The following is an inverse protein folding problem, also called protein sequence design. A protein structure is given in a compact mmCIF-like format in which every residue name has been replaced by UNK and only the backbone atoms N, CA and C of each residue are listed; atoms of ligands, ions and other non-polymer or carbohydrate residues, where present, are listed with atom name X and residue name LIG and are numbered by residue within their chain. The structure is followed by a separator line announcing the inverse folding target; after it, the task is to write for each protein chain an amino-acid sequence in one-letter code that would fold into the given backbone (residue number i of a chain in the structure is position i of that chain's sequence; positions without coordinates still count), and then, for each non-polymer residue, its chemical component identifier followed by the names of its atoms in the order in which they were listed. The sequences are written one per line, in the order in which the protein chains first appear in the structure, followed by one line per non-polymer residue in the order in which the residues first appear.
data_IF_770991789722
#
_entry.id   IF_770991789722
#
_cell.length_a   1.000
_cell.length_b   1.000
_cell.length_c   1.000
_cell.angle_alpha   90.00
_cell.angle_beta   90.00
_cell.angle_gamma   90.00
#
_symmetry.space_group_name_H-M   'P 1'
#
loop_
_entity.id
_entity.type
_entity.pdbx_description
1 polymer ?
#
# COMPACT_ATOMS: atom_id res chain seq x y z
N UNK A 1 -17.76 6.88 -6.47
CA UNK A 1 -16.75 7.15 -7.93
C UNK A 1 -15.74 5.46 -7.65
N UNK A 2 -15.49 5.32 -8.48
CA UNK A 2 -14.48 4.20 -8.65
C UNK A 2 -13.14 4.32 -8.45
N UNK A 3 -12.24 3.87 -7.14
CA UNK A 3 -11.02 4.12 -7.17
C UNK A 3 -9.89 3.79 -8.36
N UNK A 4 -8.99 4.82 -8.35
CA UNK A 4 -7.97 4.67 -10.03
C UNK A 4 -6.69 4.14 -9.17
N UNK A 5 -6.67 4.77 -7.91
CA UNK A 5 -5.02 3.81 -7.45
C UNK A 5 -5.38 3.15 -6.06
N UNK A 6 -4.93 2.45 -5.81
CA UNK A 6 -5.28 1.18 -4.47
C UNK A 6 -3.88 1.32 -3.84
N UNK A 7 -2.79 2.13 -2.97
CA UNK A 7 -1.85 2.17 -2.07
C UNK A 7 -2.20 1.17 -0.97
N UNK A 8 -1.34 0.07 -0.87
CA UNK A 8 -1.32 -0.80 0.59
C UNK A 8 -0.26 -0.08 1.12
N UNK A 9 -0.78 0.66 2.27
CA UNK A 9 -0.20 1.51 3.61
C UNK A 9 0.03 0.67 4.75
N UNK A 10 1.32 0.84 5.50
CA UNK A 10 1.23 0.29 6.65
C UNK A 10 0.63 1.62 7.42
N UNK A 11 -0.35 1.32 8.90
CA UNK A 11 -1.08 1.96 9.47
C UNK A 11 -0.12 2.45 10.61
N UNK A 12 0.73 3.40 10.27
CA UNK A 12 1.98 3.85 10.93
C UNK A 12 1.73 5.32 10.82
N UNK A 13 2.64 5.97 11.77
CA UNK A 13 2.79 7.50 12.17
C UNK A 13 3.23 8.30 11.09
N UNK A 14 3.99 8.00 9.64
CA UNK A 14 4.67 7.87 8.74
C UNK A 14 3.28 8.24 7.07
N UNK A 15 2.59 7.26 7.20
CA UNK A 15 1.87 6.89 6.33
C UNK A 15 0.43 8.12 6.61
N UNK A 16 0.26 7.81 8.04
CA UNK A 16 -1.20 8.49 8.50
C UNK A 16 -0.61 10.02 8.40
N UNK A 17 0.62 10.71 8.84
CA UNK A 17 1.08 11.89 8.38
C UNK A 17 0.90 12.20 6.95
N UNK A 18 1.04 11.52 6.28
CA UNK A 18 0.98 11.30 4.85
C UNK A 18 -0.32 11.75 4.48
N UNK A 19 -1.34 10.89 4.73
CA UNK A 19 -3.00 10.58 4.37
C UNK A 19 -3.33 12.36 4.98
N UNK A 20 -2.93 12.64 6.27
CA UNK A 20 -3.42 13.84 6.65
C UNK A 20 -2.98 15.00 5.70
N UNK A 21 -1.70 15.17 5.16
CA UNK A 21 -1.51 15.82 4.20
C UNK A 21 -2.06 15.84 3.07
N UNK A 22 -2.46 14.77 2.29
CA UNK A 22 -2.91 14.48 1.14
C UNK A 22 -4.46 14.66 1.35
N UNK A 23 -5.04 14.93 2.56
CA UNK A 23 -6.58 15.64 2.52
C UNK A 23 -6.66 16.83 1.65
N UNK A 24 -5.95 17.95 1.61
CA UNK A 24 -5.77 19.30 1.39
C UNK A 24 -6.25 19.43 -0.07
N UNK A 25 -5.42 17.91 -0.99
CA UNK A 25 -5.74 17.46 -2.27
C UNK A 25 -6.54 16.55 -2.31
N UNK A 26 -8.11 17.28 -2.81
CA UNK A 26 -8.97 16.68 -2.92
C UNK A 26 -9.19 15.77 -4.19
N UNK A 27 -8.41 16.11 -4.69
CA UNK A 27 -8.42 15.00 -6.44
C UNK A 27 -7.55 14.24 -6.38
N UNK A 28 -6.43 13.95 -5.41
CA UNK A 28 -5.71 12.89 -4.94
C UNK A 28 -6.49 11.90 -3.87
N UNK A 29 -7.39 12.20 -2.95
CA UNK A 29 -7.91 11.88 -2.11
C UNK A 29 -9.08 10.84 -2.89
N UNK A 30 -9.70 11.25 -3.68
CA UNK A 30 -11.32 11.07 -4.70
C UNK A 30 -10.92 9.88 -5.61
N UNK A 31 -9.66 9.39 -6.11
CA UNK A 31 -9.52 8.59 -6.59
C UNK A 31 -8.69 7.63 -5.95
N UNK A 32 -8.51 7.80 -4.93
CA UNK A 32 -7.45 7.01 -3.83
C UNK A 32 -8.93 5.56 -3.15
N UNK A 33 -8.42 4.53 -2.96
CA UNK A 33 -9.16 3.42 -1.71
C UNK A 33 -7.36 2.90 -1.19
N UNK A 34 -7.00 3.85 0.36
CA UNK A 34 -6.29 3.35 0.30
C UNK A 34 -6.42 1.69 1.28
N UNK A 35 -5.28 0.74 1.04
CA UNK A 35 -5.83 -0.30 2.09
C UNK A 35 -4.47 -0.51 3.19
N UNK A 36 -4.79 -0.29 4.35
CA UNK A 36 -4.16 -0.34 5.27
C UNK A 36 -3.90 -2.02 6.44
N UNK A 37 -2.56 -1.88 5.53
CA UNK A 37 -2.01 -2.90 6.53
C UNK A 37 -1.80 -2.69 8.08
N UNK A 38 -2.04 -3.51 9.38
CA UNK A 38 -2.18 -2.97 10.37
C UNK A 38 -1.34 -3.97 10.97
N UNK A 39 -0.08 -2.81 11.24
CA UNK A 39 1.20 -3.60 12.26
C UNK A 39 0.78 -4.18 13.85
N UNK A 40 1.76 -5.03 13.96
CA UNK A 40 2.00 -5.69 15.25
C UNK A 40 2.43 -4.84 16.35
N UNK A 41 1.80 -4.84 17.26
CA UNK A 41 2.83 -4.44 18.83
C UNK A 41 4.21 -4.85 18.74
N UNK A 42 5.10 -4.50 18.46
CA UNK A 42 6.69 -5.08 18.56
C UNK A 42 7.17 -5.51 20.02
N UNK A 43 7.73 -6.25 20.01
CA UNK A 43 8.21 -6.65 21.52
C UNK A 43 9.35 -5.47 22.08
N UNK A 44 9.61 -4.58 21.07
CA UNK A 44 10.27 -3.76 21.72
C UNK A 44 9.25 -2.46 22.27
N UNK A 45 8.14 -1.87 21.15
CA UNK A 45 7.09 -0.99 21.81
C UNK A 45 6.37 -1.25 23.40
N UNK A 46 6.35 -2.74 23.58
CA UNK A 46 5.60 -3.47 24.62
C UNK A 46 6.79 -3.26 25.69
N UNK A 47 7.70 -2.93 25.88
CA UNK A 47 9.05 -2.60 26.91
C UNK A 47 8.81 -1.04 27.03
N UNK A 48 7.86 -0.61 26.00
CA UNK A 48 8.34 1.46 26.08
C UNK A 48 7.58 1.64 27.60
N UNK A 49 7.74 2.86 27.48
CA UNK A 49 6.84 3.04 28.80
C UNK A 49 5.65 3.58 28.25
N UNK A 50 5.27 3.55 27.12
CA UNK A 50 3.63 3.79 26.79
C UNK A 50 2.74 2.48 27.27
N UNK A 51 3.56 1.12 26.80
CA UNK A 51 3.02 0.12 26.67
C UNK A 51 3.13 -0.71 28.15
N UNK A 52 4.36 -0.63 28.79
CA UNK A 52 4.94 -1.54 29.86
C UNK A 52 3.78 -1.73 31.20
N UNK A 53 3.24 -0.58 30.95
CA UNK A 53 2.40 -0.59 32.57
C UNK A 53 0.75 -0.44 32.06
N UNK A 54 0.67 -0.72 30.70
CA UNK A 54 -0.91 -0.58 30.28
C UNK A 54 -1.28 -2.19 30.47
N UNK A 55 -2.73 -2.72 30.93
CA UNK A 55 -3.13 -4.41 31.57
C UNK A 55 -3.22 -4.64 30.09
N UNK A 56 -3.70 -3.98 29.29
CA UNK A 56 -4.34 -4.95 27.51
C UNK A 56 -3.55 -4.14 26.91
N UNK A 57 -2.00 -4.42 26.72
CA UNK A 57 -1.24 -3.76 25.50
C UNK A 57 -1.39 -3.73 24.32
N UNK A 58 -2.53 -5.06 23.94
CA UNK A 58 -2.56 -5.34 22.16
C UNK A 58 -3.73 -4.21 22.28
N UNK A 59 -4.80 -4.50 23.11
CA UNK A 59 -6.14 -3.95 22.70
C UNK A 59 -6.09 -2.52 22.82
N UNK A 60 -5.04 -1.61 24.01
CA UNK A 60 -5.25 -0.72 23.90
C UNK A 60 -4.06 -0.08 23.03
N UNK A 61 -2.96 -0.67 21.60
CA UNK A 61 -2.65 -0.37 20.56
C UNK A 61 -3.38 -0.56 19.42
N UNK A 62 -4.37 -1.46 19.07
CA UNK A 62 -5.44 -1.83 18.42
C UNK A 62 -6.50 0.05 18.39
N UNK A 63 -6.80 -0.12 19.87
CA UNK A 63 -7.78 1.15 19.79
C UNK A 63 -6.95 2.55 19.39
N UNK A 64 -5.38 2.76 19.76
CA UNK A 64 -4.93 3.89 19.05
C UNK A 64 -4.61 3.96 17.45
N UNK A 65 -4.60 2.95 16.51
CA UNK A 65 -4.45 2.70 15.97
C UNK A 65 -5.90 3.23 15.18
N UNK A 66 -7.27 2.79 15.48
CA UNK A 66 -8.44 2.91 15.08
C UNK A 66 -8.59 4.19 15.08
N UNK A 67 -8.14 5.15 16.02
CA UNK A 67 -8.07 6.24 16.52
C UNK A 67 -7.31 7.37 15.23
N UNK A 68 -6.39 7.01 15.13
CA UNK A 68 -5.48 7.12 13.75
C UNK A 68 -5.60 7.36 12.33
N UNK A 69 -7.07 6.08 12.44
CA UNK A 69 -7.41 5.78 11.05
C UNK A 69 -8.36 6.80 10.44
N UNK A 70 -9.17 6.46 11.77
CA UNK A 70 -10.82 7.51 11.72
C UNK A 70 -10.70 8.66 11.41
N UNK A 71 -9.88 9.10 12.14
CA UNK A 71 -8.43 10.59 12.04
C UNK A 71 -8.56 11.54 10.85
N UNK A 72 -6.98 9.97 10.24
CA UNK A 72 -6.57 10.29 9.15
C UNK A 72 -7.65 10.29 7.76
N UNK A 73 -8.78 9.64 7.47
CA UNK A 73 -9.17 9.20 6.54
C UNK A 73 -10.83 9.83 6.34
N UNK A 74 -11.20 10.45 7.54
CA UNK A 74 -12.36 11.75 8.00
C UNK A 74 -13.41 11.74 7.12
N UNK A 75 -13.52 9.89 6.76
CA UNK A 75 -14.92 9.72 6.32
C UNK A 75 -15.09 9.34 4.76
N UNK A 76 -13.50 9.33 4.23
CA UNK A 76 -13.17 8.20 2.69
C UNK A 76 -13.25 6.59 3.13
N UNK A 77 -13.26 5.74 2.20
CA UNK A 77 -13.20 4.73 2.46
C UNK A 77 -12.36 3.74 2.50
N UNK A 78 -11.73 3.00 3.46
CA UNK A 78 -11.09 2.66 3.31
C UNK A 78 -10.47 0.74 3.38
N UNK A 79 -9.55 0.48 2.93
CA UNK A 79 -9.58 -1.40 3.21
C UNK A 79 -8.96 -1.67 4.41
N UNK A 80 -8.97 -2.36 5.21
CA UNK A 80 -8.25 -3.02 6.68
C UNK A 80 -8.12 -4.28 6.87
N UNK A 81 -6.65 -4.83 6.14
CA UNK A 81 -5.80 -5.93 6.31
C UNK A 81 -5.15 -6.07 7.84
N UNK A 82 -5.03 -7.25 8.21
CA UNK A 82 -4.31 -7.92 8.75
C UNK A 82 -3.70 -8.91 8.30
N UNK A 83 -2.95 -9.34 7.58
CA UNK A 83 -1.80 -9.67 6.72
C UNK A 83 -0.64 -9.38 7.79
N UNK A 84 -0.18 -8.56 8.92
CA UNK A 84 0.81 -8.75 9.77
C UNK A 84 0.54 -9.61 10.91
N UNK A 85 -0.58 -9.71 10.91
CA UNK A 85 -1.19 -10.85 12.14
C UNK A 85 -1.50 -12.33 12.12
N UNK A 86 -1.01 -13.06 12.77
CA UNK A 86 -1.64 -14.57 12.81
C UNK A 86 -2.87 -14.35 12.12
N UNK A 87 -3.25 -15.66 11.50
CA UNK A 87 -4.67 -15.37 10.79
C UNK A 87 -5.78 -15.73 12.44
N UNK A 88 -4.91 -16.07 13.56
CA UNK A 88 -6.09 -16.33 14.73
C UNK A 88 -5.62 -15.70 15.69
N UNK A 89 -5.11 -14.42 15.66
CA UNK A 89 -4.46 -13.48 16.55
C UNK A 89 -6.32 -13.06 17.39
N UNK A 90 -5.48 -12.89 19.00
CA UNK A 90 -6.51 -12.07 19.34
C UNK A 90 -6.11 -11.12 20.29
N UNK A 91 -6.61 -10.19 20.66
CA UNK A 91 -6.62 -9.47 21.97
C UNK A 91 -6.63 -10.06 23.55
N UNK A 92 -6.34 -9.53 24.26
CA UNK A 92 -6.00 -9.78 26.12
C UNK A 92 -7.37 -10.55 26.06
N UNK A 93 -8.71 -9.90 26.04
CA UNK A 93 -10.03 -10.76 26.21
C UNK A 93 -10.54 -12.10 25.53
N UNK A 94 -9.57 -12.30 24.56
CA UNK A 94 -9.79 -13.23 23.45
C UNK A 94 -10.53 -13.17 22.22
N UNK A 95 -10.87 -11.31 22.18
CA UNK A 95 -11.58 -11.56 21.17
C UNK A 95 -10.82 -11.11 19.75
N UNK A 96 -10.80 -11.94 18.33
CA UNK A 96 -9.96 -11.57 17.08
C UNK A 96 -9.83 -10.11 17.07
N UNK A 97 -8.74 -9.97 16.34
CA UNK A 97 -8.62 -8.70 16.12
C UNK A 97 -8.65 -7.84 15.26
N UNK A 98 -9.20 -8.70 14.22
CA UNK A 98 -10.20 -8.03 13.32
C UNK A 98 -11.41 -7.61 13.28
N UNK A 99 -12.33 -8.69 14.09
CA UNK A 99 -13.32 -7.78 15.21
C UNK A 99 -13.20 -6.45 15.83
N UNK A 100 -12.16 -6.88 16.86
CA UNK A 100 -11.87 -5.93 17.94
C UNK A 100 -12.03 -4.57 17.01
N UNK A 101 -10.87 -4.25 15.92
CA UNK A 101 -10.85 -3.41 14.85
C UNK A 101 -11.90 -2.44 14.59
N UNK A 102 -13.03 -3.64 13.72
CA UNK A 102 -14.14 -3.22 13.08
C UNK A 102 -15.20 -2.83 13.88
N UNK A 103 -14.96 -3.80 15.37
CA UNK A 103 -15.92 -2.65 16.40
C UNK A 103 -15.75 -1.17 16.86
N UNK A 104 -14.27 -1.00 17.25
CA UNK A 104 -13.36 0.27 17.85
C UNK A 104 -13.72 1.00 16.42
N UNK A 105 -13.94 0.65 14.83
CA UNK A 105 -14.35 1.58 14.24
C UNK A 105 -15.79 1.87 13.99
N UNK A 106 -16.70 1.16 14.31
CA UNK A 106 -18.32 1.43 14.57
C UNK A 106 -18.96 2.54 14.20
N UNK A 107 -18.53 3.64 14.69
CA UNK A 107 -18.97 4.83 14.60
C UNK A 107 -17.94 6.15 13.24
N UNK A 108 -17.16 5.23 12.70
CA UNK A 108 -16.21 5.74 11.37
C UNK A 108 -17.49 5.71 10.43
N UNK A 109 -17.12 7.49 9.85
CA UNK A 109 -18.58 7.69 9.12
C UNK A 109 -18.44 7.44 7.50
N UNK A 110 -16.83 6.82 7.04
CA UNK A 110 -16.48 6.31 5.89
C UNK A 110 -16.36 4.52 6.04
N UNK A 111 -16.76 4.25 4.65
CA UNK A 111 -16.52 2.32 4.45
C UNK A 111 -15.33 2.23 5.25
N UNK A 112 -15.80 0.99 5.75
CA UNK A 112 -14.45 -0.06 5.95
C UNK A 112 -14.86 -1.51 5.41
N UNK A 113 -14.16 -1.75 4.53
CA UNK A 113 -13.83 -2.58 3.68
C UNK A 113 -12.65 -4.00 4.37
N UNK A 114 -13.08 -5.12 5.08
CA UNK A 114 -12.46 -5.52 5.24
C UNK A 114 -11.43 -6.42 4.18
N UNK A 115 -10.48 -6.39 4.52
CA UNK A 115 -9.56 -7.74 3.37
C UNK A 115 -9.50 -9.17 3.90
N UNK A 116 -9.75 -9.72 3.20
CA UNK A 116 -9.93 -11.34 2.82
C UNK A 116 -8.46 -11.71 2.16
N UNK A 117 -7.51 -12.99 3.76
CA UNK A 117 -6.61 -13.18 2.67
C UNK A 117 -6.84 -14.76 2.22
N UNK A 118 -6.66 -14.95 1.08
CA UNK A 118 -6.58 -16.26 0.20
C UNK A 118 -5.64 -17.43 0.99
N UNK A 119 -4.44 -16.88 1.20
CA UNK A 119 -3.46 -17.55 2.06
C UNK A 119 -3.74 -17.95 3.59
N UNK A 120 -4.36 -17.15 4.14
CA UNK A 120 -5.33 -17.47 5.50
C UNK A 120 -6.52 -18.13 5.50
N UNK A 121 -7.32 -18.32 4.45
CA UNK A 121 -8.66 -18.91 4.52
C UNK A 121 -9.05 -20.38 5.49
N UNK A 122 -8.25 -21.02 5.46
CA UNK A 122 -7.98 -22.80 5.92
C UNK A 122 -7.89 -22.26 7.94
N UNK A 123 -7.71 -21.35 8.14
CA UNK A 123 -7.85 -20.96 9.76
C UNK A 123 -8.95 -20.60 9.94
N UNK A 124 -9.48 -21.59 11.12
CA UNK A 124 -10.94 -21.83 11.43
C UNK A 124 -11.25 -20.63 11.94
N UNK A 125 -10.08 -19.85 12.52
CA UNK A 125 -10.75 -19.22 13.68
C UNK A 125 -10.83 -17.59 12.92
N UNK A 126 -10.06 -17.31 11.90
CA UNK A 126 -9.84 -16.35 10.76
C UNK A 126 -11.36 -16.44 10.37
N UNK A 127 -11.48 -17.64 9.37
CA UNK A 127 -12.82 -17.70 8.79
C UNK A 127 -14.07 -17.51 9.48
N UNK A 128 -14.43 -18.04 10.60
CA UNK A 128 -14.87 -18.39 11.60
C UNK A 128 -15.70 -16.27 11.93
N UNK A 129 -14.68 -15.79 12.03
CA UNK A 129 -14.40 -14.14 12.30
C UNK A 129 -15.00 -13.71 11.03
N UNK A 130 -14.43 -13.78 9.58
CA UNK A 130 -14.80 -13.16 8.47
C UNK A 130 -16.35 -13.34 8.12
N UNK A 131 -17.18 -14.57 8.55
CA UNK A 131 -18.17 -15.21 8.88
C UNK A 131 -19.33 -14.10 9.56
N UNK A 132 -18.68 -13.91 10.61
CA UNK A 132 -19.62 -12.72 11.42
C UNK A 132 -19.66 -11.41 10.75
N UNK A 133 -17.86 -10.98 10.64
CA UNK A 133 -18.41 -9.43 9.75
C UNK A 133 -19.43 -9.61 8.53
N UNK A 134 -19.15 -10.98 8.11
CA UNK A 134 -20.26 -10.76 6.80
C UNK A 134 -21.68 -10.68 6.95
N UNK A 135 -21.59 -10.70 8.06
CA UNK A 135 -23.53 -10.69 8.77
C UNK A 135 -23.62 -8.98 8.54
N UNK A 136 -22.58 -8.32 8.63
CA UNK A 136 -22.89 -6.67 8.84
C UNK A 136 -22.32 -5.99 7.81
N UNK A 137 -20.81 -6.34 7.09
CA UNK A 137 -20.61 -6.00 5.87
C UNK A 137 -20.79 -6.57 4.39
N UNK A 138 -21.06 -5.95 3.31
CA UNK A 138 -21.17 -6.64 2.11
C UNK A 138 -19.91 -6.60 1.22
N UNK A 139 -19.49 -5.35 1.61
CA UNK A 139 -18.18 -5.23 0.78
C UNK A 139 -16.86 -5.51 1.39
N UNK A 140 -16.11 -6.20 0.15
CA UNK A 140 -14.76 -7.35 0.59
C UNK A 140 -13.68 -7.37 -0.49
N UNK A 141 -12.50 -7.05 0.14
CA UNK A 141 -11.12 -6.91 -0.90
C UNK A 141 -11.12 -8.29 -0.50
N UNK A 142 -10.68 -9.13 -1.76
CA UNK A 142 -9.93 -10.64 -1.68
C UNK A 142 -8.65 -10.44 -1.96
N UNK A 143 -7.65 -10.74 -1.51
CA UNK A 143 -6.25 -10.63 -1.39
C UNK A 143 -5.56 -11.96 -2.31
N UNK A 144 -5.23 -12.41 -2.80
CA UNK A 144 -4.75 -13.47 -3.83
C UNK A 144 -2.88 -13.00 -3.66
N UNK A 145 -2.65 -13.69 -3.01
CA UNK A 145 -1.01 -13.28 -3.08
C UNK A 145 -0.31 -14.36 -3.61
N UNK A 146 0.87 -14.52 -3.28
CA UNK A 146 1.88 -16.04 -4.16
C UNK A 146 0.90 -17.30 -3.65
N UNK A 147 0.60 -17.77 -2.38
CA UNK A 147 -0.10 -18.73 -2.40
C UNK A 147 -1.32 -19.05 -3.68
N UNK A 148 -1.83 -18.37 -3.66
CA UNK A 148 -3.23 -18.25 -4.75
C UNK A 148 -2.77 -18.02 -6.17
N UNK A 149 -1.61 -17.88 -6.80
CA UNK A 149 -0.90 -17.65 -7.88
C UNK A 149 -0.15 -19.13 -7.88
N UNK A 150 -0.08 -20.02 -7.36
CA UNK A 150 0.55 -21.34 -6.93
C UNK A 150 -0.38 -21.92 -7.73
N UNK A 151 -1.67 -21.88 -6.71
CA UNK A 151 -3.16 -22.61 -7.00
C UNK A 151 -3.47 -22.88 -7.81
N UNK A 152 -3.61 -21.11 -8.45
CA UNK A 152 -4.36 -21.18 -10.22
C UNK A 152 -3.08 -21.94 -11.70
N UNK A 153 -2.42 -23.02 -10.80
CA UNK A 153 -1.74 -23.40 -11.87
C UNK A 153 -2.07 -24.89 -11.80
N UNK A 154 -2.92 -25.36 -10.95
CA UNK A 154 -3.53 -26.49 -10.51
C UNK A 154 -5.36 -26.77 -10.77
N UNK A 155 -5.47 -25.22 -10.63
CA UNK A 155 -7.00 -24.26 -11.49
C UNK A 155 -8.36 -25.27 -10.18
N UNK A 156 -8.10 -26.47 -9.65
CA UNK A 156 -9.09 -27.27 -8.81
C UNK A 156 -9.21 -26.42 -7.38
N UNK A 157 -8.06 -26.13 -6.57
CA UNK A 157 -7.46 -25.68 -5.70
C UNK A 157 -8.09 -24.31 -5.68
N UNK A 158 -7.25 -23.99 -6.04
CA UNK A 158 -7.88 -22.51 -6.58
C UNK A 158 -9.41 -21.55 -6.46
N UNK A 159 -10.28 -22.81 -7.47
CA UNK A 159 -11.50 -22.22 -6.94
C UNK A 159 -12.02 -22.89 -5.90
N UNK A 160 -12.31 -23.92 -5.34
CA UNK A 160 -12.31 -24.85 -4.48
C UNK A 160 -12.10 -23.41 -3.30
N UNK A 161 -11.11 -23.30 -3.00
CA UNK A 161 -11.03 -22.01 -2.14
C UNK A 161 -11.78 -20.61 -2.44
N UNK A 162 -11.62 -20.05 -3.16
CA UNK A 162 -12.38 -18.84 -3.90
C UNK A 162 -13.84 -19.11 -3.89
N UNK A 163 -14.15 -20.16 -4.32
CA UNK A 163 -15.68 -20.73 -3.99
C UNK A 163 -16.01 -20.90 -2.65
N UNK A 164 -15.56 -21.31 -1.76
CA UNK A 164 -15.84 -21.18 -0.24
C UNK A 164 -15.63 -19.99 0.30
N UNK A 165 -14.74 -19.11 -0.22
CA UNK A 165 -14.51 -17.60 0.50
C UNK A 165 -15.94 -16.68 -0.15
N UNK A 166 -16.33 -17.02 -1.35
CA UNK A 166 -17.15 -16.23 -1.34
C UNK A 166 -18.72 -16.95 -1.03
N UNK A 167 -18.93 -17.99 -0.61
CA UNK A 167 -20.45 -18.80 -0.38
C UNK A 167 -20.16 -18.79 0.94
N UNK A 168 -19.33 -18.95 1.95
CA UNK A 168 -19.27 -18.56 3.39
C UNK A 168 -19.28 -17.80 3.94
N UNK A 169 -18.53 -16.25 3.15
CA UNK A 169 -19.11 -15.11 3.14
C UNK A 169 -20.29 -14.50 2.96
N UNK A 170 -21.56 -15.08 1.78
CA UNK A 170 -22.28 -15.02 1.47
C UNK A 170 -22.06 -13.80 0.15
N UNK A 171 -21.00 -13.61 -0.73
CA UNK A 171 -20.79 -12.42 -1.20
C UNK A 171 -21.00 -12.37 -1.99
N UNK A 172 -21.48 -11.54 -2.85
CA UNK A 172 -21.98 -11.05 -3.88
C UNK A 172 -20.66 -10.48 -5.19
N UNK A 173 -19.94 -10.91 -5.66
CA UNK A 173 -19.10 -11.05 -6.69
C UNK A 173 -18.99 -9.35 -7.05
N UNK A 174 -19.67 -8.77 -7.62
CA UNK A 174 -20.06 -7.52 -8.47
C UNK A 174 -19.98 -6.42 -6.99
N UNK A 175 -19.73 -6.38 -5.80
CA UNK A 175 -19.78 -5.98 -4.96
C UNK A 175 -18.50 -5.48 -4.36
N UNK A 176 -17.73 -7.05 -4.58
CA UNK A 176 -16.41 -7.08 -3.99
C UNK A 176 -14.94 -6.80 -5.30
N UNK A 177 -14.05 -6.50 -4.75
CA UNK A 177 -13.24 -6.61 -5.07
C UNK A 177 -11.95 -7.36 -4.96
N UNK A 178 -11.15 -7.38 -5.95
CA UNK A 178 -10.60 -8.55 -5.57
C UNK A 178 -8.79 -7.42 -6.26
N UNK A 179 -7.99 -8.32 -4.91
CA UNK A 179 -6.50 -7.56 -4.78
C UNK A 179 -5.30 -8.79 -5.48
N UNK A 180 -5.03 -8.84 -6.96
CA UNK A 180 -3.70 -9.39 -7.26
C UNK A 180 -2.60 -8.70 -6.63
N UNK A 181 -2.06 -9.60 -5.49
CA UNK A 181 -0.73 -8.99 -4.70
C UNK A 181 0.57 -9.39 -5.11
N UNK A 182 1.09 -9.34 -6.09
CA UNK A 182 2.60 -9.62 -6.74
C UNK A 182 3.56 -9.34 -5.54
N UNK A 183 3.86 -8.50 -4.86
CA UNK A 183 4.35 -8.33 -3.79
C UNK A 183 5.93 -8.01 -3.80
N UNK A 184 7.05 -8.15 -3.79
CA UNK A 184 8.17 -7.94 -3.73
C UNK A 184 8.40 -8.88 -5.74
N UNK A 185 8.77 -7.66 -6.50
CA UNK A 185 8.68 -7.96 -7.95
C UNK A 185 10.40 -7.51 -8.25
N UNK A 186 10.72 -7.16 -7.12
CA UNK A 186 12.06 -6.49 -7.49
C UNK A 186 13.02 -7.39 -8.58
N UNK A 187 12.83 -8.83 -8.47
CA UNK A 187 13.52 -10.07 -9.02
C UNK A 187 13.14 -10.99 -10.15
N UNK A 188 11.18 -10.31 -10.19
CA UNK A 188 10.45 -10.59 -11.23
C UNK A 188 10.53 -10.09 -12.73
N UNK A 189 10.84 -10.66 -13.36
CA UNK A 189 10.77 -10.34 -15.26
C UNK A 189 9.59 -9.40 -15.49
N UNK A 190 9.23 -8.65 -16.25
CA UNK A 190 8.34 -7.63 -17.00
C UNK A 190 7.19 -8.95 -17.53
N UNK A 191 7.66 -9.88 -18.43
CA UNK A 191 7.45 -11.09 -19.19
C UNK A 191 6.37 -11.74 -17.86
N UNK A 192 7.09 -12.35 -17.01
CA UNK A 192 6.58 -13.43 -15.81
C UNK A 192 5.29 -12.93 -14.99
N UNK A 193 5.42 -11.78 -14.91
CA UNK A 193 4.82 -10.84 -14.30
C UNK A 193 3.73 -10.30 -15.12
N UNK A 194 3.76 -10.01 -16.56
CA UNK A 194 2.65 -10.10 -17.22
C UNK A 194 1.61 -11.62 -17.10
N UNK A 195 2.42 -12.70 -17.88
CA UNK A 195 2.00 -13.99 -17.81
C UNK A 195 1.20 -14.41 -16.56
N UNK A 196 1.50 -14.37 -15.35
CA UNK A 196 0.57 -14.40 -13.86
C UNK A 196 -0.44 -13.38 -13.84
N UNK A 197 -0.16 -11.97 -14.10
CA UNK A 197 -1.61 -11.45 -14.67
C UNK A 197 -2.76 -11.73 -15.17
N UNK A 198 -1.67 -12.47 -16.79
CA UNK A 198 -2.74 -12.80 -17.90
C UNK A 198 -3.67 -13.97 -17.21
N UNK A 199 -3.02 -14.93 -16.56
CA UNK A 199 -3.79 -16.04 -15.70
C UNK A 199 -4.62 -15.85 -14.89
N UNK A 200 -4.10 -14.80 -13.97
CA UNK A 200 -5.10 -14.59 -12.60
C UNK A 200 -6.69 -13.72 -13.49
N UNK A 201 -6.38 -13.01 -14.53
CA UNK A 201 -7.30 -12.16 -15.19
C UNK A 201 -8.37 -13.10 -15.34
N UNK A 202 -7.87 -14.62 -16.49
CA UNK A 202 -8.46 -15.97 -16.99
C UNK A 202 -9.33 -16.44 -15.79
N UNK A 203 -8.81 -16.26 -14.82
CA UNK A 203 -9.59 -17.45 -14.28
C UNK A 203 -10.15 -16.60 -13.16
N UNK A 204 -10.21 -15.17 -13.23
CA UNK A 204 -11.49 -14.61 -12.80
C UNK A 204 -12.30 -14.10 -13.04
N UNK A 205 -12.25 -13.87 -14.47
CA UNK A 205 -12.88 -13.32 -15.36
C UNK A 205 -14.79 -13.75 -15.14
N UNK A 206 -15.29 -15.08 -14.86
CA UNK A 206 -16.10 -15.79 -14.90
C UNK A 206 -17.09 -14.46 -13.29
N UNK A 207 -16.66 -14.32 -12.47
CA UNK A 207 -16.75 -14.29 -11.43
C UNK A 207 -17.53 -12.45 -10.96
N UNK A 208 -17.19 -11.54 -11.97
CA UNK A 208 -17.67 -10.50 -12.65
C UNK A 208 -17.73 -9.57 -11.08
N UNK A 209 -16.41 -9.48 -10.68
CA UNK A 209 -15.93 -8.98 -9.47
C UNK A 209 -16.29 -7.45 -9.48
N UNK A 210 -16.48 -6.32 -8.88
CA UNK A 210 -16.82 -5.09 -9.26
C UNK A 210 -15.62 -4.55 -9.94
N UNK A 211 -14.28 -4.99 -9.51
CA UNK A 211 -13.13 -4.35 -10.25
C UNK A 211 -11.78 -5.52 -9.73
N UNK A 212 -10.78 -5.19 -10.29
CA UNK A 212 -9.67 -6.24 -10.42
C UNK A 212 -8.37 -5.13 -9.98
N UNK A 213 -7.72 -5.15 -8.96
CA UNK A 213 -6.40 -4.43 -8.58
C UNK A 213 -5.21 -5.49 -9.18
N UNK A 214 -3.94 -5.02 -9.76
CA UNK A 214 -2.90 -5.45 -9.46
C UNK A 214 -1.88 -4.95 -8.72
N UNK A 215 -1.36 -5.56 -8.01
CA UNK A 215 -0.49 -4.28 -6.58
C UNK A 215 0.74 -5.04 -6.73
N UNK A 216 1.74 -4.35 -6.61
CA UNK A 216 3.61 -5.20 -6.58
C UNK A 216 4.42 -4.09 -6.03
N UNK A 217 5.90 -4.14 -5.74
CA UNK A 217 6.80 -3.25 -5.43
C UNK A 217 8.07 -3.43 -6.24
N UNK A 218 8.38 -3.14 -6.94
CA UNK A 218 9.87 -2.45 -7.40
C UNK A 218 10.81 -1.90 -6.53
N UNK A 219 10.32 -1.82 -5.50
CA UNK A 219 11.64 -1.30 -3.97
C UNK A 219 11.52 -2.41 -3.37
N UNK A 220 13.01 -2.89 -3.43
CA UNK A 220 13.80 -3.54 -2.85
C UNK A 220 13.99 -3.14 -1.27
N UNK A 221 14.01 -4.25 -0.56
CA UNK A 221 13.84 -4.27 0.91
C UNK A 221 14.91 -3.42 1.90
N UNK A 222 16.02 -3.53 0.99
CA UNK A 222 17.14 -2.24 1.11
C UNK A 222 17.59 -1.47 0.17
N UNK A 223 18.03 -0.28 0.54
CA UNK A 223 18.23 1.04 -0.41
C UNK A 223 19.35 0.63 -1.48
N UNK A 224 20.40 -0.59 -0.75
CA UNK A 224 21.29 -1.05 -1.82
C UNK A 224 21.03 -1.46 -2.67
N UNK A 225 20.19 -2.56 -3.11
CA UNK A 225 19.33 -2.99 -3.98
C UNK A 225 18.87 -1.82 -4.97
N UNK A 226 18.59 -0.88 -4.62
CA UNK A 226 18.08 0.55 -5.64
C UNK A 226 19.14 1.09 -6.15
N UNK A 227 20.12 1.53 -5.02
CA UNK A 227 21.37 2.19 -5.58
C UNK A 227 22.77 1.75 -4.69
N UNK A 228 23.44 1.29 -5.51
CA UNK A 228 24.54 0.49 -4.43
C UNK A 228 25.65 1.42 -3.98
N UNK A 229 25.80 2.46 -4.25
CA UNK A 229 26.58 3.32 -4.22
C UNK A 229 26.32 4.09 -3.45
N UNK A 230 27.22 4.74 -2.05
CA UNK A 230 26.78 5.59 -1.38
C UNK A 230 27.02 7.18 -2.20
N UNK A 231 26.11 8.19 -1.53
CA UNK A 231 26.14 9.41 -1.75
C UNK A 231 25.90 9.28 -3.57
N UNK A 232 25.32 8.58 -4.00
CA UNK A 232 24.76 8.81 -5.26
C UNK A 232 23.17 8.78 -5.73
N UNK A 233 22.63 8.76 -6.95
CA UNK A 233 21.51 8.27 -7.28
C UNK A 233 21.46 7.27 -8.53
N UNK A 234 19.89 6.59 -8.51
CA UNK A 234 19.75 5.89 -9.80
C UNK A 234 18.32 5.96 -9.97
N UNK A 235 18.13 5.04 -10.99
CA UNK A 235 16.86 5.16 -11.50
C UNK A 235 16.23 3.76 -11.08
N UNK A 236 14.69 3.38 -10.09
CA UNK A 236 14.16 1.88 -10.08
C UNK A 236 13.03 1.90 -10.97
N UNK A 237 13.47 0.98 -12.01
CA UNK A 237 11.88 0.91 -13.03
C UNK A 237 10.98 0.49 -11.86
N UNK A 238 9.16 0.62 -12.37
CA UNK A 238 7.88 0.47 -11.43
C UNK A 238 7.49 -0.43 -12.46
N UNK A 239 7.99 -2.23 -12.11
CA UNK A 239 7.47 -2.99 -13.59
C UNK A 239 6.06 -3.11 -13.18
N UNK A 240 5.39 -3.48 -12.34
CA UNK A 240 4.02 -3.38 -11.62
C UNK A 240 3.34 -1.75 -12.54
N UNK A 241 3.88 -0.79 -12.32
CA UNK A 241 3.07 0.48 -13.44
C UNK A 241 3.07 -0.20 -14.87
N UNK A 242 4.50 -0.54 -15.49
CA UNK A 242 4.51 -0.58 -16.74
C UNK A 242 3.88 -1.99 -17.33
N UNK A 243 3.16 -2.74 -16.75
CA UNK A 243 2.29 -4.06 -16.58
C UNK A 243 1.58 -3.78 -16.83
N UNK A 244 0.89 -2.71 -15.64
CA UNK A 244 -0.80 -2.38 -15.30
C UNK A 244 -1.15 -1.22 -16.84
N UNK A 245 0.05 -0.63 -17.31
CA UNK A 245 0.00 -0.02 -18.42
C UNK A 245 -0.32 -0.47 -19.45
N UNK A 246 0.10 -1.27 -19.54
CA UNK A 246 0.41 -2.77 -20.73
C UNK A 246 -1.30 -3.52 -20.96
N UNK A 247 -1.76 -3.78 -20.20
CA UNK A 247 -3.20 -4.94 -19.94
C UNK A 247 -3.66 -3.48 -20.29
N UNK A 248 -4.02 -2.02 -19.26
CA UNK A 248 -4.74 -1.16 -19.42
C UNK A 248 -5.12 -0.36 -21.15
N UNK A 249 -3.84 -0.67 -21.61
CA UNK A 249 -4.10 0.12 -23.22
C UNK A 249 -4.56 -1.48 -23.99
N UNK A 250 -4.30 -2.85 -23.96
CA UNK A 250 -4.89 -3.63 -24.58
C UNK A 250 -6.22 -4.30 -24.16
N UNK A 251 -6.47 -3.92 -23.39
CA UNK A 251 -7.68 -4.59 -22.42
C UNK A 251 -8.91 -2.93 -22.01
N UNK A 252 -8.96 -2.09 -22.36
CA UNK A 252 -9.23 -0.61 -21.61
C UNK A 252 -10.66 -0.76 -21.06
N UNK A 253 -11.78 -1.75 -21.59
CA UNK A 253 -12.73 -2.14 -20.68
C UNK A 253 -12.75 -2.69 -19.64
N UNK A 254 -11.63 -3.79 -19.28
CA UNK A 254 -11.13 -4.14 -18.33
C UNK A 254 -11.12 -3.09 -16.89
N UNK A 255 -12.09 -3.65 -15.60
CA UNK A 255 -11.85 -2.71 -14.72
C UNK A 255 -10.88 -3.22 -13.76
N UNK A 256 -9.25 -3.24 -14.34
CA UNK A 256 -8.25 -3.22 -13.85
C UNK A 256 -7.75 -1.62 -12.90
N UNK A 257 -7.37 -1.81 -11.94
CA UNK A 257 -7.07 -0.81 -10.95
C UNK A 257 -5.75 -0.85 -10.47
N UNK A 258 -4.80 0.08 -10.82
CA UNK A 258 -3.19 0.03 -9.97
C UNK A 258 -3.11 0.47 -8.86
N UNK A 259 -2.26 -0.87 -8.23
CA UNK A 259 -2.07 -0.26 -6.59
C UNK A 259 -0.78 -1.00 -6.76
N UNK A 260 -0.14 -0.14 -5.30
CA UNK A 260 1.50 -0.80 -5.15
C UNK A 260 1.71 -1.00 -3.61
N UNK A 261 2.79 -0.86 -3.31
CA UNK A 261 3.37 -0.76 -1.62
C UNK A 261 3.98 0.80 -1.17
N UNK A 262 3.60 1.81 -2.24
CA UNK A 262 4.33 3.30 -2.57
C UNK A 262 5.62 3.07 -2.44
N UNK A 263 5.87 3.79 -1.14
CA UNK A 263 7.89 3.60 -1.32
C UNK A 263 8.32 2.99 0.11
N UNK A 264 7.24 1.72 0.39
CA UNK A 264 8.03 0.96 1.21
C UNK A 264 8.29 -0.58 0.62
N UNK A 265 9.22 -1.54 0.55
CA UNK A 265 9.20 -2.75 0.31
C UNK A 265 7.80 -3.59 1.13
N UNK A 266 6.94 -4.33 0.68
CA UNK A 266 6.23 -5.33 1.08
C UNK A 266 6.82 -6.18 2.36
N UNK A 267 8.37 -6.66 2.19
CA UNK A 267 8.81 -7.64 2.87
C UNK A 267 9.61 -6.89 4.32
N UNK A 268 9.78 -5.47 4.38
CA UNK A 268 10.09 -5.40 5.76
C UNK A 268 9.17 -5.34 6.78
N UNK A 269 10.18 -6.59 7.59
CA UNK A 269 9.00 -6.38 9.07
C UNK A 269 9.12 -5.46 9.89
N UNK A 270 8.08 -5.73 10.40
CA UNK A 270 7.66 -4.74 11.70
C UNK A 270 8.41 -4.57 13.09
N UNK A 271 9.24 -6.08 13.12
CA UNK A 271 10.09 -5.69 14.25
C UNK A 271 11.62 -5.41 14.15
N UNK A 272 11.95 -5.28 12.78
CA UNK A 272 13.36 -4.64 12.51
C UNK A 272 13.10 -3.06 12.60
N UNK A 273 14.02 -2.89 13.40
CA UNK A 273 14.48 -1.25 13.44
C UNK A 273 16.20 -1.16 13.23
N UNK A 274 15.82 -0.35 11.78
CA UNK A 274 17.29 -0.24 11.20
C UNK A 274 18.11 0.88 11.89
N UNK A 275 18.58 0.40 12.89
CA UNK A 275 19.35 1.97 13.98
C UNK A 275 20.20 2.83 12.94
N UNK A 276 20.95 2.18 11.77
CA UNK A 276 21.88 2.90 10.91
C UNK A 276 21.33 2.93 9.20
N UNK A 277 19.90 3.42 9.41
CA UNK A 277 18.67 3.61 8.11
C UNK A 277 19.70 4.63 7.83
N UNK A 278 20.43 4.69 5.99
CA UNK A 278 20.88 5.84 5.19
C UNK A 278 19.73 7.14 5.07
N UNK A 279 20.21 7.89 4.97
CA UNK A 279 19.42 9.28 4.43
C UNK A 279 19.57 8.71 3.24
N UNK A 280 18.02 8.68 2.60
CA UNK A 280 17.45 8.54 1.26
C UNK A 280 15.99 9.52 0.52
N UNK A 281 15.93 9.64 -0.32
CA UNK A 281 14.73 10.36 -1.01
C UNK A 281 14.17 9.67 -1.85
N UNK A 282 13.13 8.87 -2.09
CA UNK A 282 12.87 8.03 -3.04
C UNK A 282 11.47 8.93 -3.71
N UNK A 283 11.72 9.65 -4.96
CA UNK A 283 11.27 10.44 -5.78
C UNK A 283 10.22 9.61 -7.09
N UNK A 284 9.23 9.91 -6.75
CA UNK A 284 8.28 9.09 -7.87
C UNK A 284 8.77 9.86 -9.39
N UNK A 285 8.80 9.20 -10.17
CA UNK A 285 8.58 9.62 -11.69
C UNK A 285 7.85 9.06 -12.62
N UNK A 286 7.48 9.00 -13.73
CA UNK A 286 6.83 8.10 -15.13
C UNK A 286 7.53 7.00 -15.30
N UNK A 287 6.94 6.19 -14.80
CA UNK A 287 7.05 4.40 -14.64
C UNK A 287 8.01 3.93 -13.94
N UNK A 288 9.01 5.51 -13.00
CA UNK A 288 10.09 4.70 -12.45
C UNK A 288 10.01 5.89 -10.92
N UNK A 289 11.30 5.09 -10.44
CA UNK A 289 11.51 6.33 -8.78
C UNK A 289 13.31 7.08 -8.99
N UNK A 290 13.49 8.44 -8.58
CA UNK A 290 14.55 8.62 -9.07
C UNK A 290 15.17 8.58 -7.99
N UNK A 291 15.86 7.85 -6.93
CA UNK A 291 16.29 7.30 -5.86
C UNK A 291 17.43 8.23 -5.69
N UNK A 292 17.68 9.25 -4.45
CA UNK A 292 18.88 9.55 -4.14
C UNK A 292 19.31 9.10 -2.81
N UNK A 293 20.74 8.99 -2.46
CA UNK A 293 21.03 7.97 -1.88
C UNK A 293 22.31 8.38 -0.80
N UNK A 294 22.17 8.86 0.51
CA UNK A 294 23.54 9.33 1.27
C UNK A 294 24.48 8.19 2.30
N UNK A 295 24.01 8.19 3.42
CA UNK A 295 24.91 7.32 4.15
C UNK A 295 24.17 6.81 5.17
N UNK A 296 24.96 6.34 6.38
CA UNK A 296 24.14 6.00 7.86
C UNK A 296 23.61 7.15 7.95
N UNK A 297 22.64 7.08 9.12
CA UNK A 297 22.28 8.55 9.77
C UNK A 297 22.89 8.58 10.87
N UNK A 298 23.64 7.81 11.32
CA UNK A 298 24.24 7.02 12.74
C UNK A 298 25.59 8.48 12.60
N UNK A 299 26.17 8.11 10.96
CA UNK A 299 27.63 9.14 11.34
C UNK A 299 27.74 10.12 10.14
N UNK A 300 28.69 10.55 10.04
CA UNK A 300 28.85 12.19 9.38
C UNK A 300 27.86 13.12 9.43
N UNK A 301 27.51 13.85 8.61
CA UNK A 301 26.30 14.66 9.14
C UNK A 301 24.95 14.12 9.69
N UNK A 302 24.34 12.95 9.89
CA UNK A 302 23.36 12.65 10.70
C UNK A 302 22.17 12.54 9.50
N UNK A 303 21.48 13.00 10.05
CA UNK A 303 20.23 13.75 9.90
C UNK A 303 20.38 14.80 8.63
N UNK A 304 21.26 15.71 8.89
CA UNK A 304 21.39 17.00 8.02
C UNK A 304 21.89 16.88 6.25
N UNK A 305 22.70 15.28 6.21
CA UNK A 305 22.56 14.79 4.81
C UNK A 305 21.47 15.26 3.96
N UNK A 306 20.03 15.20 4.06
CA UNK A 306 18.86 14.70 3.72
C UNK A 306 18.99 16.62 2.92
N UNK A 307 19.83 17.76 3.77
CA UNK A 307 19.81 18.78 2.95
C UNK A 307 20.43 18.69 1.83
N UNK A 308 21.71 17.68 1.46
CA UNK A 308 22.58 18.12 0.29
C UNK A 308 21.98 16.97 -0.39
N UNK A 309 21.09 15.93 0.07
CA UNK A 309 20.26 15.18 -1.00
C UNK A 309 19.17 15.94 -1.93
N UNK A 310 18.39 16.69 -0.97
CA UNK A 310 17.54 17.43 -1.25
C UNK A 310 18.06 18.57 -2.23
N UNK A 311 19.01 18.94 -2.38
CA UNK A 311 19.46 19.70 -3.23
C UNK A 311 19.88 19.25 -4.47
N UNK A 312 20.31 18.14 -4.65
CA UNK A 312 20.66 17.25 -5.64
C UNK A 312 19.33 16.75 -6.07
N UNK A 313 18.44 16.31 -5.45
CA UNK A 313 16.95 16.36 -5.97
C UNK A 313 16.68 17.58 -6.42
N UNK A 314 16.51 18.65 -6.23
CA UNK A 314 15.58 19.80 -6.59
C UNK A 314 16.75 20.46 -7.81
N UNK A 315 17.93 19.53 -8.59
CA UNK A 315 18.68 20.55 -9.51
C UNK A 315 18.35 19.80 -10.46
N UNK A 316 17.73 18.30 -10.94
CA UNK A 316 17.54 17.54 -11.54
C UNK A 316 15.93 18.29 -12.25
N UNK A 317 16.35 17.93 -13.42
CA UNK A 317 14.52 17.84 -14.55
C UNK A 317 13.47 16.78 -13.75
N UNK A 318 14.01 15.97 -13.22
CA UNK A 318 12.73 15.44 -12.26
C UNK A 318 11.77 15.67 -11.47
N UNK A 319 12.61 17.06 -10.77
CA UNK A 319 11.74 17.60 -9.22
C UNK A 319 10.44 18.10 -9.96
N UNK A 320 9.06 18.26 -9.76
CA UNK A 320 8.18 18.61 -10.13
C UNK A 320 7.86 20.25 -9.74
N UNK A 321 8.77 20.39 -9.02
CA UNK A 321 8.67 22.22 -8.43
C UNK A 321 7.69 21.92 -6.93
N UNK A 322 8.42 23.14 -6.24
CA UNK A 322 7.68 23.25 -4.67
C UNK A 322 5.91 22.72 -4.85
N UNK A 323 5.07 23.66 -6.03
CA UNK A 323 3.57 23.52 -5.72
C UNK A 323 3.54 22.10 -5.84
N UNK A 324 4.02 20.97 -6.73
CA UNK A 324 2.98 20.21 -7.21
C UNK A 324 2.53 18.92 -5.73
N UNK A 325 3.05 18.85 -4.86
CA UNK A 325 2.90 18.19 -3.51
C UNK A 325 3.46 18.78 -2.14
N UNK A 326 2.53 18.10 -1.05
CA UNK A 326 3.28 19.07 0.27
C UNK A 326 5.02 18.03 0.39
N UNK A 327 5.03 16.99 -0.74
CA UNK A 327 6.20 16.02 0.06
C UNK A 327 7.25 17.13 -0.85
N UNK A 328 6.95 17.39 -1.97
CA UNK A 328 7.83 18.40 -2.84
C UNK A 328 7.92 20.01 -1.95
N UNK A 329 7.57 20.51 -1.34
CA UNK A 329 7.00 21.62 -0.85
C UNK A 329 8.42 21.22 0.66
N UNK A 330 8.22 20.20 0.53
CA UNK A 330 9.04 19.85 2.20
C UNK A 330 10.44 19.69 1.81
N UNK A 331 10.66 18.87 0.26
CA UNK A 331 11.85 18.94 -0.46
C UNK A 331 12.77 19.84 -0.34
N UNK A 332 11.65 21.06 -1.53
CA UNK A 332 12.82 22.32 -1.36
C UNK A 332 13.01 23.62 0.02
N UNK A 333 11.85 22.92 1.08
CA UNK A 333 12.36 23.99 2.29
C UNK A 333 13.73 22.89 3.39
N UNK A 334 13.96 21.81 2.96
CA UNK A 334 15.23 20.87 2.99
C UNK A 334 16.07 21.54 2.07
N UNK A 335 15.95 21.18 1.35
CA UNK A 335 17.20 21.78 -0.17
C UNK A 335 17.54 23.87 0.65
N UNK A 336 16.82 24.21 0.63
CA UNK A 336 16.98 25.54 1.37
C UNK A 336 16.90 25.39 3.19
N UNK A 337 17.95 24.53 3.46
CA UNK A 337 18.20 24.19 4.89
C UNK A 337 17.34 24.55 5.70
N UNK A 338 16.02 24.75 5.66
CA UNK A 338 14.84 24.89 6.50
C UNK A 338 14.23 23.63 7.65
N UNK A 339 14.53 22.76 6.78
CA UNK A 339 13.87 21.69 7.71
C UNK A 339 15.10 20.63 7.38
N UNK A 340 15.20 19.47 7.79
CA UNK A 340 16.18 17.65 8.11
C UNK A 340 15.10 17.01 8.21
N UNK A 341 14.10 16.78 9.18
CA UNK A 341 13.23 15.59 9.37
C UNK A 341 14.01 14.46 9.95
N UNK A 342 12.80 13.12 10.59
CA UNK A 342 13.46 12.40 11.07
C UNK A 342 12.94 11.37 9.89
N UNK A 343 13.37 10.07 9.78
CA UNK A 343 13.33 9.01 9.03
C UNK A 343 11.54 8.75 8.82
N UNK A 344 11.03 8.73 9.73
CA UNK A 344 9.19 9.02 10.01
C UNK A 344 8.63 9.97 8.85
N UNK A 345 9.22 11.47 9.43
CA UNK A 345 8.94 12.35 8.27
C UNK A 345 9.10 12.00 6.99
N UNK A 346 10.66 11.72 6.64
CA UNK A 346 10.80 11.63 4.95
C UNK A 346 10.11 10.20 4.34
N UNK A 347 9.14 8.97 5.60
CA UNK A 347 8.21 8.60 4.81
C UNK A 347 6.79 9.42 4.73
N UNK A 348 6.53 10.39 5.82
CA UNK A 348 5.22 11.34 4.79
C UNK A 348 5.59 11.85 3.46
N UNK A 349 6.56 12.75 3.97
CA UNK A 349 7.17 13.27 2.35
C UNK A 349 7.31 12.29 1.08
N UNK A 350 7.89 11.46 0.93
CA UNK A 350 8.41 10.78 0.08
C UNK A 350 6.73 9.85 -0.30
N UNK A 351 5.90 9.22 0.57
CA UNK A 351 4.25 9.09 0.27
C UNK A 351 3.25 10.21 -0.03
N UNK A 352 3.57 11.40 0.27
CA UNK A 352 2.57 11.97 -0.35
C UNK A 352 2.55 12.52 -1.83
N UNK A 353 4.54 12.81 -2.03
CA UNK A 353 4.76 13.19 -3.34
C UNK A 353 3.82 11.65 -4.24
N UNK A 354 4.89 10.60 -3.76
CA UNK A 354 4.34 9.27 -4.69
C UNK A 354 2.79 9.01 -5.09
N UNK A 355 1.81 9.29 -3.78
CA UNK A 355 0.19 9.23 -4.14
C UNK A 355 -0.06 10.39 -4.86
N UNK A 356 0.92 11.72 -4.69
CA UNK A 356 0.19 12.56 -5.64
C UNK A 356 0.71 12.41 -7.44
N UNK A 357 1.71 12.15 -7.60
CA UNK A 357 2.27 11.62 -8.44
C UNK A 357 1.46 10.41 -9.38
N UNK A 358 1.24 9.45 -8.74
CA UNK A 358 0.94 8.06 -9.25
C UNK A 358 -0.86 8.20 -9.54
N UNK A 359 -1.42 9.36 -9.15
CA UNK A 359 -2.80 9.28 -9.34
C UNK A 359 -2.77 10.28 -10.40
N UNK A 360 -1.69 11.34 -10.30
CA UNK A 360 -1.56 11.78 -11.81
C UNK A 360 -1.16 11.12 -13.02
N UNK A 361 -0.33 10.67 -12.93
CA UNK A 361 0.32 9.38 -13.88
C UNK A 361 -0.99 8.33 -14.62
N UNK A 362 -2.01 7.73 -13.65
CA UNK A 362 -2.92 6.64 -13.96
C UNK A 362 -3.88 7.78 -14.77
N UNK A 363 -4.45 8.87 -14.52
CA UNK A 363 -5.33 9.57 -14.98
C UNK A 363 -4.62 10.02 -16.52
N UNK A 364 -3.73 10.91 -16.43
CA UNK A 364 -3.38 11.12 -17.48
C UNK A 364 -3.18 10.06 -18.93
N UNK A 365 -2.66 8.87 -18.28
CA UNK A 365 -2.72 7.54 -19.24
C UNK A 365 -3.91 6.82 -19.54
N UNK A 366 -4.91 7.01 -18.22
CA UNK A 366 -6.12 6.96 -19.06
C UNK A 366 -6.78 7.51 -19.78
N UNK A 367 -6.73 8.81 -19.83
CA UNK A 367 -6.84 9.95 -20.78
C UNK A 367 -6.70 9.79 -22.19
N UNK A 368 -5.70 9.65 -22.08
CA UNK A 368 -5.05 9.43 -23.18
C UNK A 368 -5.58 8.23 -24.21
N UNK A 369 -5.62 6.88 -23.54
CA UNK A 369 -6.44 5.85 -24.54
C UNK A 369 -8.00 6.02 -24.58
N UNK A 370 -8.72 6.82 -23.75
CA UNK A 370 -9.46 6.86 -24.28
C UNK A 370 -10.19 7.86 -25.58
N UNK A 371 -8.82 8.77 -25.68
CA UNK A 371 -9.35 9.93 -26.73
C UNK A 371 -8.35 9.48 -27.79
N UNK A 372 -7.43 8.29 -27.72
CA UNK A 372 -7.02 7.61 -28.81
C UNK A 372 -8.07 6.91 -29.42
N UNK A 373 -8.93 6.29 -28.83
CA UNK A 373 -10.22 5.59 -29.57
C UNK A 373 -11.40 6.14 -29.87
N UNK A 374 -11.92 7.37 -29.51
CA UNK A 374 -12.99 8.39 -30.03
C UNK A 374 -12.29 9.00 -31.65
N UNK A 375 -10.91 9.02 -31.92
CA UNK A 375 -10.46 9.09 -33.11
C UNK A 375 -10.15 8.02 -33.91
N UNK A 376 -10.01 6.82 -33.35
CA UNK A 376 -10.11 5.79 -34.54
C UNK A 376 -11.44 5.14 -34.94
N UNK A 377 -12.43 5.63 -34.10
CA UNK A 377 -14.15 5.57 -34.62
C UNK A 377 -14.64 6.50 -35.46
#
# INVERSE_FOLDING_TARGET
MQPKYIPILKAKKGEFEAIDNLQSNHQVMKHMLPIFEIPILTKKQRKSKKYAEVKNPVEFFLNNCALSLSESMRGHDMGLDISRWAPNSSIESGEHVLSHLIGALAKYSGNIIPVVGYDRWEDDEYSTTLKVISQSQSEFIIRLNSFAFEDMIEEDPFFETLDDIISSLDLMPEQCSVLLDFEDVTKVSIVDLNEKLQRAISALTHYNFKFLTIAGSSIAGDINGMVPEKNSQGIVIRKEVKVWKAFKKFHPSLNLIFGDYGIVSPTVSDEIIAPNANGKIRYTIDDSLFVVRGYSRATGKKGSQMQDLSKVLVSTSHYKGREFSWGDKMIDECANEKFVGSTTNWVSIDTTHHATHVVSEIREFEFGIQHQREFQN
#
